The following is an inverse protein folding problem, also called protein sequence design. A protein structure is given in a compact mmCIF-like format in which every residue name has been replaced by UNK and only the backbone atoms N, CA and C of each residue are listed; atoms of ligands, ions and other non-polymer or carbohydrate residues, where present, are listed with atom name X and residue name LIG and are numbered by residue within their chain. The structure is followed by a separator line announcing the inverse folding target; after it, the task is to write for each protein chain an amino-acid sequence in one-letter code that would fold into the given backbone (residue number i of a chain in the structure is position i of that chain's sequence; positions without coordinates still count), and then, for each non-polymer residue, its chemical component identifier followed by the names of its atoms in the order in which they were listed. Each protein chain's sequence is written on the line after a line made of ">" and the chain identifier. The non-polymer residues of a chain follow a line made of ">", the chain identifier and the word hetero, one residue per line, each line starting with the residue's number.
data_IF_869159372818
#
_entry.id   IF_869159372818
#
_cell.length_a   1.000
_cell.length_b   1.000
_cell.length_c   1.000
_cell.angle_alpha   90.00
_cell.angle_beta   90.00
_cell.angle_gamma   90.00
#
_symmetry.space_group_name_H-M   'P 1'
#
loop_
_entity.id
_entity.type
_entity.pdbx_description
1 polymer ?
#
# COMPACT_ATOMS: atom_id res chain seq x y z
N UNK A 1 -22.12 -9.24 -0.53
CA UNK A 1 -22.63 -8.98 -1.60
C UNK A 1 -21.94 -9.96 -2.76
N UNK A 2 -22.76 -10.37 -3.52
CA UNK A 2 -22.25 -11.72 -4.64
C UNK A 2 -21.92 -10.89 -5.29
N UNK A 3 -20.79 -11.62 -6.16
CA UNK A 3 -19.67 -11.60 -7.16
C UNK A 3 -20.06 -10.46 -8.31
N UNK A 4 -21.56 -10.69 -9.07
CA UNK A 4 -21.19 -9.67 -9.57
C UNK A 4 -22.17 -8.49 -9.51
N UNK A 5 -22.70 -8.15 -7.97
CA UNK A 5 -22.72 -6.85 -8.09
C UNK A 5 -21.53 -6.17 -7.31
N UNK A 6 -20.67 -7.31 -6.92
CA UNK A 6 -19.57 -6.42 -7.20
C UNK A 6 -18.47 -5.83 -7.82
N UNK A 7 -18.36 -6.70 -8.66
CA UNK A 7 -17.63 -6.92 -10.01
C UNK A 7 -18.25 -6.42 -11.33
N UNK A 8 -19.39 -6.63 -11.44
CA UNK A 8 -20.27 -6.62 -12.26
C UNK A 8 -20.42 -7.86 -13.64
N UNK A 9 -21.10 -7.54 -14.16
CA UNK A 9 -21.25 -9.10 -15.42
C UNK A 9 -19.87 -8.72 -16.30
N UNK A 10 -19.71 -9.87 -16.85
CA UNK A 10 -18.58 -10.20 -17.96
C UNK A 10 -18.81 -9.46 -19.47
N UNK A 11 -17.66 -8.04 -19.64
CA UNK A 11 -17.59 -7.26 -20.30
C UNK A 11 -16.84 -7.82 -21.67
N UNK A 12 -17.73 -7.02 -22.82
CA UNK A 12 -16.94 -7.27 -24.40
C UNK A 12 -16.25 -6.16 -24.28
N UNK A 13 -15.09 -5.87 -25.48
CA UNK A 13 -14.92 -4.61 -25.90
C UNK A 13 -15.89 -4.32 -26.70
N UNK A 14 -16.30 -4.74 -27.73
CA UNK A 14 -17.03 -4.29 -28.74
C UNK A 14 -18.52 -3.63 -28.40
N UNK A 15 -18.57 -4.23 -26.63
CA UNK A 15 -20.53 -3.68 -26.54
C UNK A 15 -19.75 -2.61 -25.26
N UNK A 16 -19.10 -2.06 -25.81
CA UNK A 16 -18.44 -0.30 -24.56
C UNK A 16 -18.71 0.52 -25.62
N UNK A 17 -19.85 0.76 -25.69
CA UNK A 17 -20.01 2.95 -26.44
C UNK A 17 -19.95 3.58 -25.28
N UNK A 18 -20.09 4.59 -25.58
CA UNK A 18 -19.78 5.54 -24.80
C UNK A 18 -21.32 5.84 -23.98
N UNK A 19 -22.20 5.42 -24.45
CA UNK A 19 -23.79 5.08 -23.28
C UNK A 19 -23.58 4.14 -22.73
N UNK A 20 -22.70 3.16 -22.47
CA UNK A 20 -22.73 2.01 -22.07
C UNK A 20 -21.93 2.53 -21.11
N UNK A 21 -20.57 2.74 -21.49
CA UNK A 21 -19.37 3.37 -20.04
C UNK A 21 -20.01 4.57 -19.43
N UNK A 22 -21.08 5.02 -19.82
CA UNK A 22 -21.60 6.25 -19.15
C UNK A 22 -22.23 6.24 -17.26
N UNK A 23 -22.92 4.22 -17.55
CA UNK A 23 -23.89 3.47 -16.54
C UNK A 23 -22.68 3.74 -15.76
N UNK A 24 -23.83 3.84 -13.84
CA UNK A 24 -23.06 3.75 -13.00
C UNK A 24 -22.14 2.37 -12.68
N UNK A 25 -21.27 2.64 -12.66
CA UNK A 25 -20.21 1.12 -12.25
C UNK A 25 -20.67 0.13 -11.18
N UNK A 26 -20.37 -0.91 -11.46
CA UNK A 26 -20.84 -1.95 -9.91
C UNK A 26 -19.87 -1.31 -9.00
N UNK A 27 -20.46 -1.80 -7.89
CA UNK A 27 -20.37 -1.48 -6.65
C UNK A 27 -18.88 -0.88 -6.48
N UNK A 28 -17.88 -1.97 -6.79
CA UNK A 28 -16.33 -1.56 -6.35
C UNK A 28 -16.04 -0.27 -7.18
N UNK A 29 -15.97 0.01 -8.92
CA UNK A 29 -16.28 0.75 -9.75
C UNK A 29 -16.46 2.01 -8.95
N UNK A 30 -17.53 2.06 -8.57
CA UNK A 30 -18.69 3.48 -7.95
C UNK A 30 -17.75 3.97 -6.55
N UNK A 31 -17.34 2.93 -5.85
CA UNK A 31 -16.57 3.59 -4.85
C UNK A 31 -15.20 5.06 -5.44
N UNK A 32 -14.76 4.25 -6.53
CA UNK A 32 -13.68 5.13 -7.17
C UNK A 32 -14.46 6.43 -7.82
N UNK A 33 -15.50 6.50 -7.95
CA UNK A 33 -16.22 7.72 -8.18
C UNK A 33 -16.39 8.55 -7.18
N UNK A 34 -16.29 8.21 -5.78
CA UNK A 34 -16.66 9.36 -4.85
C UNK A 34 -15.89 10.60 -4.06
N UNK A 35 -16.69 11.21 -4.36
CA UNK A 35 -16.02 12.81 -4.00
C UNK A 35 -15.45 13.17 -2.98
N UNK A 36 -14.61 12.53 -2.73
CA UNK A 36 -13.24 12.41 -1.42
C UNK A 36 -13.33 14.17 -0.89
N UNK A 37 -13.06 15.31 -1.54
CA UNK A 37 -13.27 16.73 -1.42
C UNK A 37 -14.57 16.77 -0.42
N UNK A 38 -15.73 16.34 -1.29
CA UNK A 38 -16.95 17.22 -0.74
C UNK A 38 -17.24 16.32 1.21
N UNK A 39 -16.64 15.13 1.12
CA UNK A 39 -16.53 14.34 1.68
C UNK A 39 -16.14 14.79 2.85
N UNK A 40 -14.25 15.14 2.86
CA UNK A 40 -13.63 15.86 3.65
C UNK A 40 -13.99 16.71 4.33
N UNK A 41 -14.70 17.70 3.89
CA UNK A 41 -15.17 18.91 3.76
C UNK A 41 -16.54 19.01 5.00
N UNK A 42 -16.75 18.14 5.03
CA UNK A 42 -18.52 17.38 5.50
C UNK A 42 -17.53 17.08 6.63
N UNK A 43 -17.02 15.93 6.82
CA UNK A 43 -16.21 15.91 8.05
C UNK A 43 -15.47 16.70 8.39
N UNK A 44 -15.01 17.57 8.54
CA UNK A 44 -14.21 18.84 8.46
C UNK A 44 -15.29 19.39 9.50
N UNK A 45 -16.59 19.84 8.76
CA UNK A 45 -17.22 21.40 9.37
C UNK A 45 -18.15 19.73 10.65
N UNK A 46 -18.42 18.59 10.39
CA UNK A 46 -18.85 18.30 12.29
C UNK A 46 -17.39 17.76 12.90
N UNK A 47 -16.34 18.80 12.90
CA UNK A 47 -15.25 18.79 13.82
C UNK A 47 -14.92 17.59 14.24
N UNK A 48 -14.55 16.79 13.04
CA UNK A 48 -13.43 15.64 13.27
C UNK A 48 -12.24 16.42 13.59
N UNK A 49 -11.40 15.79 14.25
CA UNK A 49 -9.94 16.28 14.06
C UNK A 49 -8.86 15.95 12.99
N UNK A 50 -8.57 17.01 12.63
CA UNK A 50 -7.62 16.93 11.65
C UNK A 50 -6.85 15.55 10.74
N UNK A 51 -6.21 15.13 12.36
CA UNK A 51 -5.31 13.92 11.87
C UNK A 51 -6.05 12.82 11.39
N UNK A 52 -7.51 12.59 11.78
CA UNK A 52 -8.62 12.07 11.29
C UNK A 52 -9.10 11.76 9.94
N UNK A 53 -8.91 13.31 9.50
CA UNK A 53 -9.87 13.65 8.38
C UNK A 53 -9.50 13.06 7.48
N UNK A 54 -8.27 12.14 7.23
CA UNK A 54 -7.87 11.28 5.73
C UNK A 54 -8.30 10.52 6.00
N UNK A 55 -8.53 9.33 7.16
CA UNK A 55 -8.93 8.42 7.25
C UNK A 55 -9.84 7.72 7.33
N UNK A 56 -11.04 9.23 7.88
CA UNK A 56 -12.66 8.38 7.59
C UNK A 56 -12.81 9.19 6.52
N UNK A 57 -11.97 10.20 5.79
CA UNK A 57 -12.41 10.58 4.57
C UNK A 57 -12.55 8.93 3.41
N UNK A 58 -11.54 8.71 3.71
CA UNK A 58 -11.36 7.01 2.54
C UNK A 58 -12.37 6.11 3.29
N UNK A 59 -12.51 6.04 4.38
CA UNK A 59 -13.42 5.14 5.20
C UNK A 59 -14.45 5.43 4.42
N UNK A 60 -15.26 6.80 4.50
CA UNK A 60 -16.31 7.04 3.98
C UNK A 60 -16.83 6.74 2.38
N UNK A 61 -15.50 7.14 1.80
CA UNK A 61 -15.27 7.13 0.20
C UNK A 61 -15.66 5.75 -0.43
N UNK A 62 -14.82 4.90 0.39
CA UNK A 62 -14.66 3.63 -0.16
C UNK A 62 -15.12 2.36 0.42
N UNK A 63 -15.00 2.50 2.09
CA UNK A 63 -15.36 1.10 2.76
C UNK A 63 -17.28 1.24 3.42
N UNK A 64 -17.95 2.97 3.69
CA UNK A 64 -18.93 2.68 3.41
C UNK A 64 -20.00 2.13 2.65
N UNK A 65 -19.62 2.26 1.02
CA UNK A 65 -20.73 1.76 0.63
C UNK A 65 -20.69 -0.11 1.05
N UNK A 66 -19.51 -1.37 1.32
CA UNK A 66 -20.08 -1.77 1.87
C UNK A 66 -20.21 -1.97 3.46
N UNK A 67 -20.33 -1.33 4.07
CA UNK A 67 -20.68 -1.49 5.80
C UNK A 67 -19.73 -1.65 5.94
N UNK A 68 -18.28 -1.14 5.75
CA UNK A 68 -17.18 -1.52 5.96
C UNK A 68 -16.63 -0.28 6.95
N UNK A 69 -17.16 1.03 7.10
CA UNK A 69 -16.37 2.27 7.49
C UNK A 69 -16.06 2.43 9.16
N UNK A 70 -16.98 1.16 9.76
CA UNK A 70 -17.18 1.31 11.17
C UNK A 70 -15.51 2.44 11.93
N UNK A 71 -16.11 3.13 12.63
CA UNK A 71 -14.96 3.88 13.39
C UNK A 71 -14.22 3.10 14.67
N UNK A 72 -15.54 2.49 15.01
CA UNK A 72 -15.15 1.56 16.50
C UNK A 72 -14.83 -0.22 16.33
N UNK A 73 -14.81 -0.02 15.22
CA UNK A 73 -14.64 -1.62 15.21
C UNK A 73 -13.21 -2.45 14.98
N UNK A 74 -13.20 -3.47 15.85
CA UNK A 74 -11.31 -3.77 16.09
C UNK A 74 -11.71 -5.01 14.76
N UNK A 75 -10.23 -5.43 14.10
CA UNK A 75 -10.06 -6.15 13.31
C UNK A 75 -10.25 -7.78 14.06
N UNK A 76 -10.25 -8.54 13.54
CA UNK A 76 -9.85 -10.15 13.97
C UNK A 76 -9.63 -10.86 13.06
N UNK A 77 -9.05 -11.94 12.83
CA UNK A 77 -8.90 -12.42 11.21
C UNK A 77 -10.24 -13.75 11.33
N UNK A 78 -10.67 -13.74 12.48
CA UNK A 78 -12.23 -14.93 12.56
C UNK A 78 -12.80 -14.66 13.58
N UNK A 79 -14.07 -15.60 13.77
CA UNK A 79 -14.69 -15.62 15.04
C UNK A 79 -14.51 -16.41 15.43
N UNK A 80 -13.34 -17.25 15.79
CA UNK A 80 -13.25 -18.02 16.87
C UNK A 80 -12.20 -17.28 17.29
N UNK A 81 -11.14 -16.30 16.86
CA UNK A 81 -10.06 -15.11 17.07
C UNK A 81 -11.02 -14.10 18.25
N UNK A 82 -12.04 -13.75 17.77
CA UNK A 82 -12.71 -12.64 18.46
C UNK A 82 -13.49 -13.64 19.80
N UNK A 83 -14.17 -14.85 19.99
CA UNK A 83 -14.44 -15.41 20.52
C UNK A 83 -13.26 -15.00 21.99
N UNK A 84 -11.89 -15.90 21.51
CA UNK A 84 -10.84 -15.76 22.23
C UNK A 84 -10.80 -14.92 22.83
N UNK A 85 -9.90 -13.54 22.08
CA UNK A 85 -10.22 -12.03 22.47
C UNK A 85 -10.91 -11.64 23.45
N UNK A 86 -12.27 -11.68 23.37
CA UNK A 86 -13.76 -11.47 24.11
C UNK A 86 -13.73 -12.23 25.75
N UNK A 87 -13.26 -13.27 25.90
CA UNK A 87 -12.66 -14.54 26.94
C UNK A 87 -11.80 -13.79 27.43
N UNK A 88 -10.50 -13.48 26.92
CA UNK A 88 -9.25 -13.42 27.74
C UNK A 88 -9.41 -12.33 28.18
N UNK A 89 -10.48 -10.68 27.44
CA UNK A 89 -10.12 -9.37 27.65
C UNK A 89 -11.72 -8.78 28.42
N UNK A 90 -12.16 -9.59 29.22
CA UNK A 90 -13.52 -9.02 29.55
C UNK A 90 -14.46 -7.85 29.33
N UNK A 91 -13.11 -6.88 29.32
CA UNK A 91 -13.54 -5.39 28.93
C UNK A 91 -14.03 -5.04 27.60
N UNK A 92 -13.52 -6.24 26.36
CA UNK A 92 -13.68 -5.67 25.24
C UNK A 92 -15.44 -6.86 24.48
N UNK A 93 -16.06 -7.17 25.48
CA UNK A 93 -17.30 -7.94 25.42
C UNK A 93 -18.11 -7.27 24.52
N UNK A 94 -18.36 -6.01 24.92
CA UNK A 94 -19.47 -5.28 24.19
C UNK A 94 -19.00 -5.06 22.27
N UNK A 95 -17.33 -4.93 22.83
CA UNK A 95 -17.07 -4.30 21.71
C UNK A 95 -17.57 -5.19 19.67
N UNK A 96 -17.07 -4.36 19.04
CA UNK A 96 -17.48 -4.82 17.78
C UNK A 96 -16.02 -5.28 17.08
N UNK A 97 -15.96 -6.49 16.15
CA UNK A 97 -15.21 -6.91 16.17
C UNK A 97 -15.61 -7.16 14.12
N UNK A 98 -14.71 -6.88 12.85
CA UNK A 98 -14.73 -6.53 11.93
C UNK A 98 -14.01 -8.10 11.60
N UNK A 99 -14.80 -9.14 11.09
CA UNK A 99 -13.73 -10.42 10.58
C UNK A 99 -13.86 -11.07 9.32
N UNK A 100 -13.00 -11.28 8.12
CA UNK A 100 -13.25 -11.54 6.91
C UNK A 100 -14.38 -12.75 6.88
N UNK A 101 -14.89 -12.56 5.71
CA UNK A 101 -16.24 -13.81 5.41
C UNK A 101 -15.18 -14.77 4.95
N UNK A 102 -15.84 -15.99 5.73
CA UNK A 102 -16.13 -17.43 5.66
C UNK A 102 -15.38 -18.14 4.34
N UNK A 103 -14.38 -18.89 4.38
CA UNK A 103 -13.93 -19.38 3.21
C UNK A 103 -13.28 -18.35 2.26
N UNK A 104 -12.40 -17.02 3.02
CA UNK A 104 -11.71 -16.40 2.18
C UNK A 104 -10.32 -15.94 2.60
N UNK A 105 -8.96 -15.69 2.41
CA UNK A 105 -8.27 -16.11 2.71
C UNK A 105 -7.85 -15.08 4.45
N UNK A 106 -8.24 -15.47 5.30
CA UNK A 106 -8.10 -14.61 7.02
C UNK A 106 -6.67 -13.63 7.03
N UNK A 107 -5.90 -13.78 6.23
CA UNK A 107 -4.87 -12.49 6.44
C UNK A 107 -4.77 -11.83 4.93
N UNK A 108 -4.80 -10.57 5.48
CA UNK A 108 -4.20 -9.58 4.17
C UNK A 108 -3.00 -8.36 4.90
N UNK A 109 -2.54 -7.84 4.43
CA UNK A 109 -1.67 -6.62 4.57
C UNK A 109 -1.73 -5.52 4.02
N UNK A 110 -2.19 -4.46 4.60
CA UNK A 110 -1.91 -3.52 3.80
C UNK A 110 -0.82 -2.90 4.98
N UNK A 111 -0.32 -1.94 3.87
CA UNK A 111 1.07 -1.42 4.28
C UNK A 111 0.88 0.10 4.62
N UNK A 112 1.62 0.37 5.26
CA UNK A 112 2.08 1.65 5.80
C UNK A 112 3.24 1.88 6.04
N UNK A 113 3.94 3.09 6.26
CA UNK A 113 4.97 3.93 6.63
C UNK A 113 5.22 4.54 8.42
N UNK A 114 5.95 4.12 8.76
CA UNK A 114 5.84 4.35 10.34
C UNK A 114 7.16 5.74 9.83
N UNK A 115 6.85 7.09 9.92
CA UNK A 115 7.17 8.24 9.25
C UNK A 115 8.57 8.47 10.71
N UNK A 116 8.17 9.60 11.20
CA UNK A 116 9.15 10.05 12.31
C UNK A 116 8.25 10.03 13.87
N UNK A 117 8.75 10.21 15.04
CA UNK A 117 7.87 11.31 16.23
C UNK A 117 7.91 12.51 15.68
N UNK A 118 6.17 12.61 16.33
CA UNK A 118 5.66 13.42 16.22
C UNK A 118 7.07 15.50 16.63
N UNK A 119 7.31 16.07 15.94
CA UNK A 119 8.34 17.35 15.64
C UNK A 119 9.32 16.60 15.33
N UNK A 120 9.48 15.52 14.90
CA UNK A 120 10.88 15.10 13.96
C UNK A 120 10.83 14.67 12.71
N UNK A 121 11.77 14.60 12.05
CA UNK A 121 12.01 14.53 10.36
C UNK A 121 12.36 12.82 10.14
N UNK A 122 11.35 12.82 8.88
CA UNK A 122 11.63 11.58 8.37
C UNK A 122 12.82 11.37 7.06
N UNK A 123 13.40 10.18 6.81
CA UNK A 123 14.38 10.17 5.61
C UNK A 123 14.54 8.51 5.20
N UNK A 124 15.27 8.17 4.48
CA UNK A 124 15.15 6.74 4.07
C UNK A 124 16.33 6.46 5.23
N UNK A 125 16.41 6.30 6.07
CA UNK A 125 17.60 5.79 7.07
C UNK A 125 17.12 5.81 8.10
N UNK A 126 15.62 6.66 8.90
CA UNK A 126 14.83 6.55 9.86
C UNK A 126 13.38 5.84 9.77
N UNK A 127 12.60 5.61 8.34
CA UNK A 127 11.52 5.39 8.39
C UNK A 127 11.13 4.22 8.22
N UNK A 128 10.11 3.21 8.90
CA UNK A 128 9.96 1.96 8.97
C UNK A 128 8.58 1.45 8.28
N UNK A 129 8.94 -0.06 7.88
CA UNK A 129 7.39 -0.71 7.40
C UNK A 129 6.28 -0.35 7.98
N UNK A 130 5.15 -0.11 8.52
CA UNK A 130 3.99 -0.58 9.12
C UNK A 130 3.27 -1.71 8.05
N UNK A 131 2.63 -2.47 8.76
CA UNK A 131 2.32 -3.68 8.50
C UNK A 131 1.32 -4.10 9.02
N UNK A 132 -0.46 -3.73 9.01
CA UNK A 132 -1.52 -3.59 9.50
C UNK A 132 -2.47 -4.76 8.21
N UNK A 133 -2.67 -5.89 9.54
CA UNK A 133 -3.93 -7.47 8.94
C UNK A 133 -4.48 -7.51 10.47
N UNK A 134 -5.60 -8.29 9.97
CA UNK A 134 -6.67 -8.61 11.45
C UNK A 134 -6.16 -9.41 12.33
N UNK A 135 -5.11 -9.89 12.16
CA UNK A 135 -4.30 -10.82 12.80
C UNK A 135 -3.35 -9.76 13.62
N UNK A 136 -2.31 -9.78 12.88
CA UNK A 136 -1.02 -8.59 13.48
C UNK A 136 -1.03 -7.06 12.88
N UNK A 137 -0.39 -6.25 14.07
CA UNK A 137 -0.15 -5.10 13.40
C UNK A 137 1.50 -4.77 13.95
N UNK A 138 2.05 -4.22 13.16
CA UNK A 138 3.18 -2.67 13.40
C UNK A 138 4.65 -3.72 12.47
N UNK A 139 5.61 -3.39 12.79
CA UNK A 139 7.30 -3.47 11.64
C UNK A 139 7.86 -4.98 12.58
N UNK A 140 7.49 -5.96 11.60
CA UNK A 140 7.99 -7.60 11.76
C UNK A 140 9.59 -7.35 12.43
N UNK A 141 10.28 -6.55 11.81
CA UNK A 141 11.27 -6.77 11.85
C UNK A 141 12.27 -5.06 11.96
N UNK A 142 13.56 -4.84 12.54
CA UNK A 142 14.20 -3.94 12.50
C UNK A 142 14.49 -3.43 11.54
N UNK A 143 14.47 -2.03 11.31
CA UNK A 143 15.68 -1.79 9.83
C UNK A 143 17.36 -1.55 9.88
N UNK A 144 17.15 -2.59 9.26
CA UNK A 144 18.42 -2.88 9.15
C UNK A 144 19.20 -3.64 10.02
N UNK A 145 19.07 -4.57 11.40
CA UNK A 145 18.64 -5.22 12.11
C UNK A 145 19.32 -4.18 13.50
N UNK A 146 18.94 -2.50 13.31
CA UNK A 146 19.62 -1.62 14.67
C UNK A 146 18.05 -0.43 14.79
N UNK A 147 18.49 -0.32 15.65
CA UNK A 147 17.59 1.11 16.24
C UNK A 147 18.05 2.11 15.08
N UNK A 148 16.96 3.34 15.38
CA UNK A 148 17.31 4.45 13.73
C UNK A 148 17.38 6.42 14.84
N UNK A 149 18.34 6.83 14.11
CA UNK A 149 17.92 8.35 14.82
C UNK A 149 17.14 8.90 14.01
N UNK A 150 16.99 10.48 14.84
CA UNK A 150 15.75 11.50 14.44
C UNK A 150 16.53 12.65 14.59
N UNK A 151 16.17 13.32 13.55
CA UNK A 151 16.54 15.04 13.52
C UNK A 151 15.36 15.42 13.75
N UNK A 152 15.63 16.81 14.89
CA UNK A 152 14.53 17.58 15.15
C UNK A 152 14.18 18.35 13.21
N UNK A 153 13.07 18.23 13.86
CA UNK A 153 11.99 18.94 12.28
C UNK A 153 12.73 20.66 12.10
N UNK A 154 12.52 20.87 11.16
CA UNK A 154 13.09 22.74 10.94
C UNK A 154 11.88 23.69 11.47
N UNK A 155 12.63 24.64 12.30
CA UNK A 155 12.27 25.32 13.13
C UNK A 155 12.04 24.83 14.83
N UNK A 156 11.91 23.81 15.00
CA UNK A 156 11.92 23.32 16.32
C UNK A 156 12.68 23.12 17.04
N UNK A 157 13.23 23.15 17.85
CA UNK A 157 14.52 23.11 18.67
C UNK A 157 14.68 21.85 19.81
N UNK A 158 14.50 20.72 19.13
CA UNK A 158 14.18 19.74 19.63
C UNK A 158 15.33 19.10 19.81
N UNK A 159 15.83 18.26 21.03
CA UNK A 159 17.19 17.34 21.06
C UNK A 159 17.10 16.56 19.82
N UNK A 160 17.92 15.98 19.25
CA UNK A 160 18.27 14.82 18.18
C UNK A 160 17.95 13.26 18.93
N UNK A 161 17.09 12.49 18.45
CA UNK A 161 16.94 11.15 19.25
C UNK A 161 17.70 10.30 19.08
N UNK A 162 18.55 9.80 19.22
CA UNK A 162 19.72 8.54 18.97
C UNK A 162 19.37 7.36 19.54
N UNK A 163 19.67 6.07 18.18
CA UNK A 163 19.55 4.80 19.06
C UNK A 163 17.87 4.56 19.41
N UNK A 164 16.91 4.94 19.17
CA UNK A 164 15.44 4.75 19.26
C UNK A 164 15.19 3.40 17.95
N UNK A 165 14.87 2.75 19.14
CA UNK A 165 14.50 1.23 18.58
C UNK A 165 12.79 0.97 18.46
N UNK A 166 13.00 0.93 16.73
CA UNK A 166 11.75 0.91 16.07
C UNK A 166 11.62 -0.11 15.48
N UNK A 167 10.33 -0.71 15.26
CA UNK A 167 10.08 -2.52 14.82
C UNK A 167 10.04 -3.52 15.56
N UNK A 168 10.50 -4.61 14.53
CA UNK A 168 11.12 -5.91 15.49
C UNK A 168 9.90 -6.65 15.66
N UNK A 169 8.74 -6.85 15.50
CA UNK A 169 7.67 -7.36 16.04
C UNK A 169 6.46 -6.32 15.98
N UNK A 170 5.20 -8.01 16.15
CA UNK A 170 4.06 -7.23 15.80
C UNK A 170 3.30 -7.56 16.69
N UNK A 171 2.30 -6.60 17.04
CA UNK A 171 1.35 -7.36 18.76
C UNK A 171 -0.33 -7.53 17.91
N UNK A 172 -1.08 -8.25 18.71
CA UNK A 172 -2.89 -8.78 17.60
C UNK A 172 -3.39 -7.31 17.90
N UNK A 173 -3.57 -6.87 16.40
CA UNK A 173 -4.76 -5.71 15.67
C UNK A 173 -5.31 -4.99 16.75
N UNK A 174 -5.90 -6.20 17.28
CA UNK A 174 -6.88 -4.84 18.52
C UNK A 174 -6.04 -4.64 19.67
N UNK A 175 -4.86 -4.94 20.41
CA UNK A 175 -4.02 -4.42 21.51
C UNK A 175 -3.01 -3.67 20.31
N UNK A 176 -2.85 -3.11 19.15
CA UNK A 176 -2.45 -2.25 18.39
C UNK A 176 -2.53 -0.69 19.00
N UNK A 177 -1.42 0.37 19.04
CA UNK A 177 -1.72 1.56 19.24
C UNK A 177 -1.82 2.31 20.90
N UNK A 178 -1.68 0.46 21.96
CA UNK A 178 -1.81 0.68 23.14
C UNK A 178 -0.13 1.10 23.87
N UNK A 179 -0.37 1.21 25.41
CA UNK A 179 0.85 1.78 25.28
C UNK A 179 1.83 0.46 25.46
N UNK A 180 3.40 0.31 26.21
CA UNK A 180 4.22 -0.24 26.15
C UNK A 180 3.44 -1.33 26.98
N UNK A 181 3.66 -2.32 27.33
CA UNK A 181 3.59 -3.59 28.44
C UNK A 181 4.30 -2.87 29.21
N UNK A 182 3.63 -3.19 30.65
CA UNK A 182 4.99 -3.08 31.92
C UNK A 182 6.50 -3.21 31.80
N UNK A 183 7.66 -2.30 31.73
CA UNK A 183 8.96 -2.96 31.80
C UNK A 183 9.83 -3.79 32.62
N UNK A 184 9.16 -4.83 32.65
CA UNK A 184 10.19 -6.24 32.71
C UNK A 184 11.09 -6.86 31.83
N UNK A 185 12.05 -6.93 31.85
CA UNK A 185 13.15 -8.08 31.13
C UNK A 185 12.51 -9.30 31.10
N UNK A 186 11.67 -9.93 31.86
CA UNK A 186 11.10 -11.09 32.08
C UNK A 186 9.75 -11.33 31.13
N UNK A 187 9.21 -9.81 30.80
CA UNK A 187 7.72 -10.09 29.88
C UNK A 187 8.65 -10.04 28.53
N UNK A 188 9.62 -8.65 28.33
CA UNK A 188 10.43 -8.78 26.56
C UNK A 188 10.38 -10.37 26.94
N UNK A 189 11.71 -11.31 27.25
CA UNK A 189 11.74 -12.60 26.70
C UNK A 189 10.81 -13.07 26.92
N UNK A 190 9.58 -13.16 27.79
CA UNK A 190 8.41 -14.12 27.62
C UNK A 190 7.85 -13.70 26.12
N UNK A 191 7.41 -12.43 25.50
CA UNK A 191 7.02 -12.01 24.51
C UNK A 191 7.82 -12.46 23.08
N UNK A 192 8.95 -12.28 23.14
CA UNK A 192 9.65 -13.28 22.55
C UNK A 192 9.68 -14.38 22.17
N UNK A 193 9.12 -15.10 23.26
CA UNK A 193 9.14 -16.69 23.03
C UNK A 193 7.66 -16.90 22.49
N UNK A 194 6.94 -15.99 22.56
CA UNK A 194 5.62 -15.89 22.10
C UNK A 194 4.28 -16.15 22.87
N UNK A 195 5.05 -15.75 24.63
CA UNK A 195 3.99 -15.76 25.38
C UNK A 195 3.08 -14.13 25.79
N UNK A 196 1.83 -13.95 25.95
CA UNK A 196 1.26 -13.40 26.13
C UNK A 196 0.91 -12.25 27.23
N UNK A 197 1.11 -10.73 27.18
CA UNK A 197 1.60 -10.19 28.33
C UNK A 197 0.44 -8.83 28.29
N UNK A 198 0.30 -8.18 29.49
CA UNK A 198 -1.00 -7.35 30.16
C UNK A 198 -0.62 -5.99 29.28
N UNK A 199 -0.91 -5.22 28.69
CA UNK A 199 -1.51 -3.73 28.75
C UNK A 199 -2.19 -3.33 28.65
N UNK A 200 -2.33 -1.93 28.57
CA UNK A 200 -3.14 -1.20 28.68
C UNK A 200 -3.95 -0.91 27.13
N UNK A 201 -5.08 -1.54 27.05
CA UNK A 201 -6.28 -0.95 25.97
C UNK A 201 -5.87 0.03 24.78
N UNK A 202 -5.59 0.08 23.79
CA UNK A 202 -5.62 1.09 23.24
C UNK A 202 -6.79 2.36 23.06
N UNK A 203 -6.71 3.67 23.22
CA UNK A 203 -7.83 4.53 23.05
C UNK A 203 -9.07 4.24 22.23
N UNK A 204 -8.37 4.39 20.46
CA UNK A 204 -9.26 3.87 19.76
C UNK A 204 -8.98 2.26 18.91
N UNK A 205 -9.15 1.57 18.47
CA UNK A 205 -9.69 0.52 17.93
C UNK A 205 -8.94 0.62 16.44
N UNK A 206 -7.73 -0.29 15.88
CA UNK A 206 -7.06 -0.46 14.64
C UNK A 206 -8.26 -0.56 13.80
N UNK A 207 -9.09 0.51 13.20
CA UNK A 207 -10.26 0.01 12.61
C UNK A 207 -9.64 -0.37 10.92
N UNK A 208 -10.38 -1.10 10.26
CA UNK A 208 -9.87 -1.44 9.12
C UNK A 208 -9.99 0.19 8.01
N UNK A 209 -10.90 1.26 8.35
CA UNK A 209 -10.93 2.13 7.65
C UNK A 209 -9.51 2.93 8.11
N UNK A 210 -9.20 3.20 9.46
CA UNK A 210 -8.17 3.70 9.96
C UNK A 210 -6.35 2.99 9.15
N UNK A 211 -6.56 1.71 8.46
CA UNK A 211 -4.94 0.66 8.33
C UNK A 211 -5.79 1.31 6.46
N UNK A 212 -6.72 1.22 5.98
CA UNK A 212 -6.71 2.02 4.82
C UNK A 212 -6.30 3.02 4.12
N UNK A 213 -6.85 3.94 5.34
CA UNK A 213 -6.73 5.79 5.22
C UNK A 213 -4.92 5.32 5.62
N UNK A 214 -4.28 4.78 6.27
CA UNK A 214 -2.81 4.92 6.48
C UNK A 214 -2.15 4.76 5.75
N UNK A 215 -2.89 3.41 4.44
CA UNK A 215 -2.02 3.30 3.53
C UNK A 215 -2.54 3.28 2.17
N UNK A 216 -3.01 5.00 2.15
CA UNK A 216 -3.38 5.88 0.87
C UNK A 216 -2.94 7.49 1.55
N UNK A 217 -2.61 7.44 2.66
CA UNK A 217 -1.90 8.68 2.68
C UNK A 217 -0.69 8.84 2.03
N UNK A 218 -0.76 8.83 0.95
CA UNK A 218 0.38 9.72 0.05
C UNK A 218 1.17 10.92 0.48
N UNK A 219 0.68 11.67 0.27
CA UNK A 219 0.81 13.16 1.04
C UNK A 219 1.97 13.12 1.92
N UNK A 220 1.58 12.45 3.10
CA UNK A 220 1.94 12.22 4.45
C UNK A 220 3.49 12.59 4.54
N UNK A 221 4.35 11.71 3.67
CA UNK A 221 5.74 11.88 3.57
C UNK A 221 6.49 12.82 3.84
N UNK A 222 6.11 13.69 2.51
CA UNK A 222 6.49 15.39 2.11
C UNK A 222 5.45 16.17 2.79
N UNK A 223 4.71 15.82 3.57
CA UNK A 223 4.47 16.96 4.82
C UNK A 223 5.65 17.32 5.55
N UNK A 224 5.39 15.77 6.35
CA UNK A 224 6.84 15.81 7.68
C UNK A 224 8.21 16.66 6.63
N UNK A 225 8.60 16.72 5.25
CA UNK A 225 9.96 16.64 5.01
C UNK A 225 10.11 18.47 4.93
N UNK A 226 8.82 19.10 4.54
CA UNK A 226 8.81 20.39 4.35
C UNK A 226 8.57 21.18 5.31
N UNK A 227 8.10 21.44 6.33
CA UNK A 227 8.23 21.84 7.60
C UNK A 227 6.97 22.28 7.77
N UNK A 228 7.00 23.20 8.61
CA UNK A 228 5.41 23.93 9.07
C UNK A 228 5.28 25.06 8.26
N UNK A 229 6.33 25.71 7.19
CA UNK A 229 6.00 26.60 6.38
C UNK A 229 5.43 26.56 5.05
N UNK A 230 4.79 25.51 4.89
CA UNK A 230 4.04 25.68 3.71
C UNK A 230 2.84 26.37 3.83
N UNK A 231 2.09 26.70 2.76
CA UNK A 231 1.40 27.90 2.85
C UNK A 231 -0.17 27.38 3.03
N UNK A 232 -0.43 25.88 3.75
CA UNK A 232 -1.61 24.98 3.86
C UNK A 232 -0.98 24.19 5.17
N UNK A 233 -1.61 24.30 6.49
CA UNK A 233 -1.23 24.01 7.57
C UNK A 233 -2.02 22.05 7.45
N UNK A 234 -1.71 21.72 6.36
CA UNK A 234 -2.07 19.81 6.00
C UNK A 234 -1.14 18.98 7.06
N UNK A 235 -0.31 19.51 7.69
CA UNK A 235 0.38 18.55 8.59
C UNK A 235 -0.64 18.13 9.93
N UNK A 236 -1.92 19.19 10.22
CA UNK A 236 -2.55 18.28 10.54
C UNK A 236 -3.69 17.16 10.25
N UNK A 237 -3.19 16.73 8.55
CA UNK A 237 -3.45 15.88 8.14
C UNK A 237 -3.10 14.40 8.55
N UNK A 238 -1.62 14.72 8.74
CA UNK A 238 -1.39 13.10 8.85
C UNK A 238 -1.21 12.39 9.51
N UNK A 239 -2.19 11.09 9.83
CA UNK A 239 -2.65 10.30 10.57
C UNK A 239 -1.34 9.66 12.05
N UNK A 240 -1.65 9.69 12.82
CA UNK A 240 -1.24 9.05 14.08
C UNK A 240 -1.42 8.19 14.96
N UNK A 241 -0.55 7.28 15.31
CA UNK A 241 -0.47 6.48 16.34
C UNK A 241 0.81 6.33 17.36
N UNK A 242 0.16 5.83 18.92
CA UNK A 242 1.31 5.44 19.38
C UNK A 242 1.86 4.29 19.34
N UNK A 243 3.29 4.13 19.43
CA UNK A 243 4.09 2.72 19.02
C UNK A 243 5.07 3.04 19.89
N UNK A 244 5.73 1.89 20.12
CA UNK A 244 6.23 1.33 21.68
C UNK A 244 7.14 -0.01 20.33
N UNK A 245 8.50 -0.22 20.64
CA UNK A 245 8.79 -1.58 20.53
C UNK A 245 10.08 -2.05 21.29
N UNK A 246 10.03 -3.58 20.92
CA UNK A 246 10.99 -4.45 21.89
C UNK A 246 12.66 -3.79 21.55
N UNK A 247 13.04 -3.20 22.70
CA UNK A 247 14.72 -2.71 22.80
C UNK A 247 15.52 -4.47 22.77
N UNK A 248 16.48 -3.86 21.65
CA UNK A 248 17.65 -4.57 21.68
C UNK A 248 19.11 -4.09 22.15
N UNK A 249 20.03 -4.71 23.11
CA UNK A 249 21.09 -4.46 22.80
C UNK A 249 21.76 -4.37 21.53
N UNK A 250 22.95 -3.86 21.61
CA UNK A 250 24.30 -4.64 20.23
C UNK A 250 24.74 -5.80 20.08
N UNK A 251 24.06 -6.85 21.07
CA UNK A 251 24.63 -8.06 20.80
C UNK A 251 23.23 -9.11 20.99
N UNK A 252 22.14 -8.12 20.74
CA UNK A 252 20.49 -9.00 20.63
C UNK A 252 20.03 -9.52 21.66
N UNK A 253 20.70 -9.22 23.22
CA UNK A 253 19.89 -9.21 24.40
C UNK A 253 18.50 -8.82 24.16
N UNK A 254 17.66 -8.77 24.69
CA UNK A 254 16.67 -7.74 25.12
C UNK A 254 16.31 -6.61 25.69
N UNK A 255 16.17 -5.65 26.31
CA UNK A 255 16.11 -4.64 27.22
C UNK A 255 14.96 -3.76 28.18
N UNK A 256 13.68 -4.97 26.86
CA UNK A 256 12.58 -4.39 27.67
C UNK A 256 11.95 -4.05 26.16
N UNK A 257 11.18 -2.50 26.81
CA UNK A 257 10.00 -2.13 25.73
C UNK A 257 10.49 -0.65 25.82
N UNK A 258 10.44 0.08 24.56
CA UNK A 258 10.66 1.18 24.39
C UNK A 258 9.58 1.95 25.35
N UNK A 259 9.39 3.86 25.66
CA UNK A 259 8.15 4.50 26.06
C UNK A 259 7.96 4.38 24.73
N UNK A 260 6.78 4.36 25.08
CA UNK A 260 5.46 4.20 23.42
C UNK A 260 5.62 6.05 23.11
N UNK A 261 5.81 6.61 22.23
CA UNK A 261 5.86 7.75 21.29
C UNK A 261 4.38 7.85 20.48
N UNK A 262 4.17 8.77 19.84
CA UNK A 262 3.34 9.30 18.98
C UNK A 262 4.39 9.82 17.48
N UNK A 263 3.93 8.72 16.79
CA UNK A 263 4.80 8.81 15.32
C UNK A 263 3.39 9.47 14.34
N UNK A 264 4.21 10.14 13.26
CA UNK A 264 3.34 10.15 12.17
C UNK A 264 2.91 8.96 11.03
N UNK A 265 2.34 8.64 10.50
CA UNK A 265 2.43 7.45 10.08
C UNK A 265 2.21 7.80 8.14
N UNK A 266 2.67 7.46 7.01
CA UNK A 266 2.53 7.75 5.93
C UNK A 266 1.78 6.15 5.04
N UNK A 267 2.11 6.66 3.87
CA UNK A 267 1.32 5.26 2.89
C UNK A 267 2.42 4.29 2.71
N UNK A 268 2.04 3.24 2.39
CA UNK A 268 2.93 2.20 1.90
C UNK A 268 3.56 2.49 1.03
N UNK A 269 3.48 3.37 0.00
CA UNK A 269 4.19 4.00 -1.43
C UNK A 269 5.18 4.70 -0.98
N UNK A 270 4.99 5.51 0.01
CA UNK A 270 6.47 5.95 0.40
C UNK A 270 7.46 5.46 1.17
N UNK A 271 7.53 3.98 1.59
CA UNK A 271 8.23 2.73 1.50
C UNK A 271 8.31 1.76 0.28
N UNK A 272 7.20 1.64 0.21
CA UNK A 272 7.16 -0.02 -0.95
C UNK A 272 5.89 0.40 -1.74
N UNK A 273 6.07 0.88 -2.70
CA UNK A 273 4.67 0.78 -3.97
C UNK A 273 4.28 -0.51 -4.34
N UNK A 274 4.95 -1.51 -4.02
CA UNK A 274 4.38 -3.10 -4.84
C UNK A 274 3.52 -4.13 -3.71
N UNK A 275 3.76 -3.67 -2.76
CA UNK A 275 3.57 -4.70 -1.79
C UNK A 275 4.61 -6.33 -1.66
N UNK A 276 5.46 -6.08 -2.84
CA UNK A 276 5.94 -7.24 -2.98
C UNK A 276 7.08 -7.90 -1.82
N UNK A 277 7.73 -6.76 -1.01
CA UNK A 277 8.63 -6.94 0.26
C UNK A 277 8.01 -7.41 0.96
N UNK A 278 6.52 -7.23 1.67
CA UNK A 278 5.69 -7.83 2.66
C UNK A 278 5.58 -9.07 2.27
N UNK A 279 5.19 -9.81 0.84
CA UNK A 279 5.20 -10.76 0.43
C UNK A 279 6.62 -12.16 0.26
N UNK A 280 7.14 -11.06 0.43
CA UNK A 280 8.99 -11.89 0.43
C UNK A 280 9.15 -12.19 1.67
N UNK A 281 9.23 -10.90 2.41
CA UNK A 281 9.20 -11.52 3.94
C UNK A 281 8.60 -12.38 4.41
N UNK A 282 7.32 -12.71 4.39
CA UNK A 282 6.46 -14.12 3.87
C UNK A 282 6.87 -15.67 3.54
N UNK A 283 8.26 -15.67 2.59
CA UNK A 283 8.63 -16.59 1.86
C UNK A 283 7.58 -16.92 0.70
N UNK A 284 6.42 -16.18 0.06
CA UNK A 284 5.87 -16.24 -0.92
C UNK A 284 6.35 -16.97 -1.78
N UNK A 285 5.63 -18.18 -2.62
CA UNK A 285 6.53 -19.06 -3.74
C UNK A 285 6.38 -18.58 -4.81
N UNK A 286 4.65 -17.73 -5.05
CA UNK A 286 4.25 -17.11 -5.98
C UNK A 286 3.73 -15.54 -5.99
N UNK A 287 4.15 -14.31 -6.43
CA UNK A 287 2.98 -13.34 -6.25
C UNK A 287 2.59 -12.79 -7.71
N UNK A 288 1.37 -12.44 -7.71
CA UNK A 288 0.81 -11.68 -8.54
C UNK A 288 1.23 -9.96 -8.53
N UNK A 289 2.40 -9.48 -9.04
CA UNK A 289 2.14 -8.13 -9.13
C UNK A 289 1.43 -6.95 -10.19
N UNK A 290 0.54 -6.41 -9.56
CA UNK A 290 -0.63 -5.20 -10.31
C UNK A 290 0.31 -4.14 -10.57
N UNK A 291 0.91 -3.78 -11.51
CA UNK A 291 1.38 -2.90 -11.13
C UNK A 291 0.70 -1.35 -12.40
N UNK A 292 0.21 -0.87 -11.55
CA UNK A 292 -0.96 0.49 -11.77
C UNK A 292 0.24 1.43 -11.62
N UNK A 293 0.68 2.15 -13.06
CA UNK A 293 1.50 3.65 -12.77
C UNK A 293 1.04 4.61 -13.57
N UNK A 294 1.92 5.43 -13.69
CA UNK A 294 1.69 7.38 -14.48
C UNK A 294 2.78 7.10 -15.86
N UNK A 295 3.50 5.54 -15.87
CA UNK A 295 4.59 5.59 -16.60
C UNK A 295 4.25 4.70 -17.93
N UNK A 296 4.84 5.03 -18.86
CA UNK A 296 4.57 3.98 -19.97
C UNK A 296 5.61 3.03 -19.91
N UNK A 297 5.66 1.62 -20.63
CA UNK A 297 6.61 0.69 -20.78
C UNK A 297 7.98 1.43 -21.88
N UNK A 298 9.46 1.18 -21.44
CA UNK A 298 10.08 1.64 -22.68
C UNK A 298 9.88 0.89 -24.14
N UNK A 299 10.63 0.95 -25.07
CA UNK A 299 10.56 0.46 -25.91
C UNK A 299 11.76 -0.76 -25.80
N UNK A 300 11.57 -1.78 -26.64
CA UNK A 300 12.04 -2.81 -27.05
C UNK A 300 13.63 -2.43 -27.01
N UNK A 301 13.42 -1.61 -28.03
CA UNK A 301 15.15 -0.84 -28.39
C UNK A 301 15.85 -0.82 -27.20
N UNK A 302 15.39 -0.20 -26.01
CA UNK A 302 16.21 0.81 -24.96
C UNK A 302 16.31 -0.27 -23.72
N UNK A 303 15.64 -1.90 -23.87
CA UNK A 303 15.86 -2.96 -22.91
C UNK A 303 16.21 -4.35 -23.45
N UNK A 304 16.19 -4.54 -24.67
CA UNK A 304 15.84 -5.75 -24.97
C UNK A 304 17.46 -5.84 -25.25
N UNK A 305 18.27 -7.27 -24.91
CA UNK A 305 19.64 -7.41 -25.42
C UNK A 305 20.39 -6.71 -24.17
N UNK A 306 20.00 -6.08 -23.35
CA UNK A 306 20.83 -5.14 -22.23
C UNK A 306 21.39 -5.95 -21.24
N UNK A 307 22.01 -5.80 -20.43
CA UNK A 307 22.48 -6.88 -19.06
C UNK A 307 21.96 -5.54 -17.65
N UNK A 308 22.19 -4.69 -18.05
CA UNK A 308 22.05 -3.50 -17.13
C UNK A 308 21.48 -2.17 -18.13
N UNK A 309 20.28 -1.63 -17.37
CA UNK A 309 19.22 -0.59 -17.88
C UNK A 309 20.36 1.08 -17.76
N UNK A 310 20.54 1.85 -18.79
CA UNK A 310 20.91 2.78 -18.88
C UNK A 310 20.08 3.74 -17.77
N UNK A 311 21.08 4.51 -17.17
CA UNK A 311 20.51 5.56 -15.50
C UNK A 311 19.19 6.47 -16.23
N UNK A 312 18.85 6.64 -17.40
CA UNK A 312 18.33 7.75 -17.92
C UNK A 312 16.97 6.42 -18.52
N UNK A 313 17.44 5.31 -18.99
CA UNK A 313 16.25 4.81 -18.86
C UNK A 313 15.70 4.20 -17.61
N UNK A 314 16.07 4.00 -16.91
CA UNK A 314 15.67 3.89 -15.42
C UNK A 314 14.72 4.80 -14.87
N UNK A 315 15.58 6.53 -14.81
CA UNK A 315 15.23 7.22 -13.82
C UNK A 315 13.94 7.47 -14.81
N UNK A 316 13.62 7.16 -16.27
CA UNK A 316 12.05 7.59 -16.85
C UNK A 316 11.42 6.69 -16.38
N UNK A 317 11.24 5.22 -15.61
CA UNK A 317 10.68 4.47 -14.82
C UNK A 317 9.98 4.77 -13.67
N UNK A 318 9.01 4.01 -13.78
CA UNK A 318 7.89 4.02 -11.83
C UNK A 318 8.95 3.65 -10.79
N UNK A 319 9.15 3.84 -9.97
CA UNK A 319 9.41 3.63 -8.09
C UNK A 319 9.04 2.55 -8.20
N UNK A 320 8.01 2.19 -8.45
CA UNK A 320 7.38 0.96 -7.75
C UNK A 320 8.21 -0.08 -8.86
N UNK A 321 8.84 -0.34 -9.79
CA UNK A 321 9.30 -1.46 -10.53
C UNK A 321 10.71 -1.41 -10.02
N UNK A 322 11.40 0.13 -10.06
CA UNK A 322 13.09 0.16 -10.40
C UNK A 322 13.82 -0.22 -9.22
N UNK A 323 12.74 0.28 -7.62
CA UNK A 323 13.62 0.23 -6.70
C UNK A 323 13.79 -1.15 -6.12
N UNK A 324 12.70 -2.27 -6.73
CA UNK A 324 12.94 -3.84 -6.04
C UNK A 324 13.90 -4.01 -6.66
N UNK A 325 14.88 -3.48 -7.44
CA UNK A 325 15.83 -4.35 -8.56
C UNK A 325 17.20 -3.03 -8.37
N UNK A 326 17.20 -2.41 -7.53
CA UNK A 326 18.01 -1.67 -6.72
C UNK A 326 18.88 -0.08 -7.60
N UNK A 327 17.48 0.49 -8.48
CA UNK A 327 17.77 1.27 -9.12
C UNK A 327 17.58 2.34 -8.73
N UNK A 328 17.02 2.99 -7.88
CA UNK A 328 17.21 3.80 -7.14
C UNK A 328 18.18 4.54 -6.03
N UNK A 329 19.16 5.64 -6.12
CA UNK A 329 20.04 5.52 -5.57
C UNK A 329 19.53 6.73 -4.76
N UNK A 330 18.94 7.75 -4.82
CA UNK A 330 18.76 8.59 -3.73
C UNK A 330 16.98 9.16 -3.51
N UNK A 331 16.67 8.94 -2.06
CA UNK A 331 15.08 9.55 -1.85
C UNK A 331 14.65 10.85 -2.96
N UNK A 332 13.24 10.53 -3.01
CA UNK A 332 13.04 11.67 -3.45
C UNK A 332 11.83 12.74 -2.34
N UNK A 333 11.27 13.43 -2.63
CA UNK A 333 10.24 14.36 -1.34
C UNK A 333 9.18 13.56 -1.17
N UNK A 334 9.13 12.36 -0.15
CA UNK A 334 7.75 11.68 0.11
C UNK A 334 8.33 10.36 -0.44
N UNK A 335 9.45 10.07 -0.84
CA UNK A 335 9.25 8.60 -1.17
C UNK A 335 11.07 8.18 -0.74
N UNK A 336 11.00 6.54 0.17
CA UNK A 336 12.09 6.58 0.88
C UNK A 336 12.32 4.94 0.30
N UNK A 337 12.55 5.01 -1.14
CA UNK A 337 12.53 3.42 -1.79
C UNK A 337 13.92 2.98 -2.35
N UNK A 338 15.02 3.60 -1.41
CA UNK A 338 16.52 3.37 -1.64
C UNK A 338 16.76 2.32 -0.87
N UNK A 339 16.30 1.50 0.05
CA UNK A 339 16.34 0.10 0.53
C UNK A 339 15.44 -0.80 0.19
N UNK A 340 14.75 -0.62 -1.20
CA UNK A 340 13.73 -1.90 -1.26
C UNK A 340 14.79 -2.88 -2.44
N UNK A 341 15.98 -3.16 -2.61
CA UNK A 341 16.46 -4.30 -3.45
C UNK A 341 16.25 -5.34 -2.60
N UNK A 342 15.16 -6.59 -3.63
CA UNK A 342 15.51 -7.70 -2.97
C UNK A 342 15.32 -8.30 -4.53
N UNK A 343 15.48 -7.79 -5.80
CA UNK A 343 15.94 -9.00 -6.30
C UNK A 343 17.45 -8.46 -7.50
N UNK A 344 17.86 -8.96 -8.41
CA UNK A 344 19.21 -8.74 -9.04
C UNK A 344 19.18 -7.77 -9.87
N UNK A 345 19.80 -6.19 -10.27
CA UNK A 345 20.02 -5.36 -11.04
C UNK A 345 19.75 -5.87 -12.54
N UNK A 346 20.41 -7.33 -12.46
CA UNK A 346 20.71 -7.55 -14.11
C UNK A 346 19.16 -8.74 -14.60
N UNK A 347 17.89 -8.74 -13.79
CA UNK A 347 16.98 -9.47 -14.28
C UNK A 347 15.96 -8.27 -14.43
N UNK A 348 15.74 -7.02 -14.32
CA UNK A 348 15.07 -5.63 -14.78
C UNK A 348 15.03 -5.39 -16.46
N UNK A 349 16.10 -5.70 -17.25
CA UNK A 349 16.11 -5.57 -18.27
C UNK A 349 14.92 -6.84 -19.01
N UNK A 350 15.55 -7.86 -18.73
CA UNK A 350 14.93 -8.90 -19.02
C UNK A 350 13.45 -8.96 -19.02
N UNK A 351 12.74 -8.57 -17.22
CA UNK A 351 11.78 -8.36 -17.20
C UNK A 351 10.98 -7.44 -18.39
N UNK A 352 11.63 -6.30 -18.37
CA UNK A 352 11.08 -5.12 -19.22
C UNK A 352 10.85 -5.64 -20.79
N UNK A 353 12.09 -6.08 -21.60
CA UNK A 353 12.44 -6.78 -22.71
C UNK A 353 11.10 -7.36 -22.75
N UNK A 354 10.58 -8.85 -21.88
CA UNK A 354 9.35 -9.56 -22.06
C UNK A 354 7.88 -8.64 -22.13
N UNK A 355 7.98 -7.41 -20.81
CA UNK A 355 6.27 -6.69 -21.08
C UNK A 355 6.43 -5.64 -22.29
N UNK A 356 7.91 -4.95 -22.80
CA UNK A 356 7.91 -4.12 -23.88
C UNK A 356 7.24 -5.26 -25.26
N UNK A 357 7.80 -5.94 -25.61
CA UNK A 357 7.33 -6.90 -26.83
C UNK A 357 6.32 -7.17 -27.14
N UNK A 358 5.16 -7.19 -25.73
CA UNK A 358 3.84 -7.67 -25.39
C UNK A 358 2.78 -6.51 -26.07
N UNK A 359 3.87 -5.02 -25.34
CA UNK A 359 3.11 -4.41 -25.59
C UNK A 359 2.78 -3.47 -27.03
N UNK A 360 3.91 -3.82 -27.83
CA UNK A 360 4.56 -3.39 -28.82
C UNK A 360 3.30 -4.18 -29.79
N UNK A 361 3.76 -5.59 -29.17
CA UNK A 361 2.69 -6.13 -30.19
C UNK A 361 0.80 -5.79 -30.02
N UNK A 362 0.51 -4.98 -29.57
CA UNK A 362 -0.58 -4.75 -28.80
C UNK A 362 -1.36 -5.86 -27.85
N UNK A 363 -0.72 -7.11 -27.34
CA UNK A 363 -1.31 -7.27 -26.27
C UNK A 363 -1.11 -7.29 -24.75
N UNK A 364 -1.72 -7.74 -24.15
CA UNK A 364 -1.36 -7.45 -22.59
C UNK A 364 -0.16 -7.93 -22.27
N UNK A 365 0.37 -6.93 -21.45
CA UNK A 365 1.46 -6.65 -21.06
C UNK A 365 1.68 -7.48 -19.83
N UNK A 366 2.16 -8.70 -19.60
CA UNK A 366 1.73 -9.95 -18.41
C UNK A 366 2.92 -10.90 -18.79
N UNK A 367 3.48 -11.03 -18.11
CA UNK A 367 4.40 -11.96 -17.73
C UNK A 367 5.25 -13.10 -16.99
N UNK A 368 5.23 -14.11 -16.67
CA UNK A 368 5.31 -14.85 -15.55
C UNK A 368 6.90 -15.08 -15.90
N UNK A 369 7.70 -14.72 -14.90
CA UNK A 369 8.87 -14.80 -14.24
C UNK A 369 9.71 -15.52 -13.26
N UNK A 370 10.54 -16.21 -13.06
CA UNK A 370 11.02 -16.79 -11.58
C UNK A 370 11.98 -16.03 -11.40
N UNK A 371 12.39 -15.62 -10.13
CA UNK A 371 13.15 -14.39 -9.94
C UNK A 371 14.22 -14.66 -8.74
N UNK A 372 15.34 -14.86 -8.27
CA UNK A 372 15.98 -14.94 -6.85
C UNK A 372 16.22 -14.50 -6.39
N UNK A 373 15.45 -14.17 -5.47
CA UNK A 373 15.30 -13.46 -3.88
C UNK A 373 16.81 -12.86 -3.17
N UNK A 374 16.96 -11.41 -3.59
CA UNK A 374 18.50 -11.13 -2.89
C UNK A 374 17.85 -10.84 -0.93
N UNK A 375 19.16 -11.22 -0.55
CA UNK A 375 18.95 -10.69 0.97
C UNK A 375 18.90 -9.24 1.07
N UNK A 376 17.70 -8.83 2.22
CA UNK A 376 18.12 -7.60 2.44
C UNK A 376 17.47 -7.18 3.85
N UNK A 377 18.21 -6.73 4.76
CA UNK A 377 18.26 -6.62 6.19
C UNK A 377 17.47 -5.54 6.68
N UNK A 378 17.11 -4.28 5.92
CA UNK A 378 16.50 -3.50 6.25
C UNK A 378 14.79 -4.14 6.25
N UNK A 379 14.50 -4.59 5.62
CA UNK A 379 13.31 -5.67 5.28
C UNK A 379 13.52 -6.88 5.98
N UNK A 380 14.14 -7.34 6.73
CA UNK A 380 14.47 -8.70 7.19
C UNK A 380 14.05 -9.60 6.25
N UNK A 381 13.94 -9.63 4.99
CA UNK A 381 14.23 -10.80 3.94
C UNK A 381 15.60 -11.48 4.11
N UNK A 382 15.62 -12.58 3.94
CA UNK A 382 16.96 -13.65 3.85
C UNK A 382 17.51 -13.83 2.73
N UNK A 383 16.67 -14.21 1.46
CA UNK A 383 16.97 -14.11 0.66
C UNK A 383 17.59 -15.91 0.06
N UNK A 384 17.96 -16.00 -1.09
CA UNK A 384 18.27 -17.25 -1.35
C UNK A 384 17.08 -18.78 -2.06
N UNK A 385 16.12 -18.07 -1.90
CA UNK A 385 14.86 -18.44 -2.81
C UNK A 385 14.37 -18.07 -3.64
N UNK A 386 13.86 -18.54 -4.50
CA UNK A 386 13.50 -18.07 -6.25
C UNK A 386 11.76 -18.05 -5.84
N UNK A 387 11.34 -17.17 -6.34
CA UNK A 387 9.72 -16.83 -6.55
C UNK A 387 9.38 -16.73 -8.03
N UNK A 388 8.12 -17.61 -8.21
CA UNK A 388 7.52 -16.93 -9.41
C UNK A 388 6.71 -15.53 -9.70
N UNK A 389 6.86 -14.44 -10.09
CA UNK A 389 6.37 -13.53 -10.52
C UNK A 389 5.60 -13.24 -11.52
N UNK A 390 4.31 -13.22 -11.47
CA UNK A 390 3.28 -12.84 -12.65
C UNK A 390 3.33 -11.24 -12.45
N UNK A 391 4.21 -10.49 -13.28
CA UNK A 391 3.95 -8.87 -13.47
C UNK A 391 2.82 -8.66 -14.78
N UNK A 392 2.34 -7.77 -14.04
CA UNK A 392 0.51 -7.34 -14.53
C UNK A 392 0.92 -6.03 -14.49
N UNK A 393 1.68 -5.24 -15.90
CA UNK A 393 1.65 -3.94 -15.70
C UNK A 393 0.31 -3.13 -16.81
N UNK A 394 -0.37 -2.39 -16.31
CA UNK A 394 -1.27 -1.78 -16.42
C UNK A 394 -0.82 -0.62 -17.95
N UNK A 395 -0.92 -1.06 -18.97
CA UNK A 395 -0.12 -0.60 -19.88
C UNK A 395 -1.75 -0.55 -20.85
N UNK A 396 -1.60 0.27 -21.99
CA UNK A 396 -2.34 0.20 -23.39
C UNK A 396 -2.22 -0.86 -24.26
N UNK A 397 -3.13 -1.55 -23.94
CA UNK A 397 -3.62 -3.09 -25.08
C UNK A 397 -4.02 -2.46 -26.82
N UNK A 398 -3.46 -2.57 -27.67
CA UNK A 398 -3.89 -2.21 -28.97
C UNK A 398 -4.89 -3.07 -29.24
N UNK A 399 -4.78 -4.37 -29.03
CA UNK A 399 -5.83 -5.31 -29.30
C UNK A 399 -7.49 -5.36 -28.51
N UNK A 400 -7.39 -5.14 -27.53
CA UNK A 400 -8.37 -4.40 -26.89
C UNK A 400 -8.90 -3.39 -27.42
N UNK A 401 -7.98 -2.28 -27.50
CA UNK A 401 -8.40 -0.62 -28.35
C UNK A 401 -9.39 -1.07 -29.94
N UNK A 402 -8.66 -1.37 -30.51
CA UNK A 402 -8.83 -1.91 -31.39
C UNK A 402 -10.39 -2.68 -31.92
N UNK A 403 -11.16 -3.09 -30.71
CA UNK A 403 -12.21 -4.07 -30.58
C UNK A 403 -13.71 -3.17 -29.99
N UNK A 404 -12.52 -1.82 -29.20
CA UNK A 404 -13.72 -0.95 -29.14
C UNK A 404 -14.58 -0.18 -29.98
N UNK A 405 -15.75 0.15 -29.91
CA UNK A 405 -16.70 0.97 -30.74
C UNK A 405 -16.00 1.98 -31.29
N UNK A 406 -16.24 3.23 -32.43
CA UNK A 406 -15.66 4.17 -33.18
C UNK A 406 -15.48 5.09 -32.16
N UNK A 407 -16.97 5.66 -31.38
CA UNK A 407 -17.18 6.74 -30.59
C UNK A 407 -16.15 6.44 -29.57
N UNK A 408 -16.05 5.47 -28.99
CA UNK A 408 -15.26 5.30 -27.67
C UNK A 408 -13.60 5.22 -28.22
N UNK A 409 -13.28 4.72 -29.37
CA UNK A 409 -11.68 5.02 -30.19
C UNK A 409 -11.38 7.00 -30.30
N UNK A 410 -12.29 7.27 -30.85
CA UNK A 410 -12.28 8.39 -31.49
C UNK A 410 -12.10 9.40 -30.28
N UNK A 411 -12.52 8.75 -28.65
CA UNK A 411 -12.67 9.87 -27.81
C UNK A 411 -11.21 9.58 -26.69
N UNK A 412 -10.04 8.14 -26.79
CA UNK A 412 -9.42 7.59 -26.58
C UNK A 412 -8.05 8.55 -27.26
N UNK A 413 -8.47 8.65 -28.61
CA UNK A 413 -7.58 9.05 -29.62
C UNK A 413 -7.35 11.06 -29.46
N UNK A 414 -8.47 11.35 -28.98
CA UNK A 414 -8.61 12.92 -28.21
C UNK A 414 -7.12 13.21 -27.08
N UNK A 415 -6.46 11.60 -26.50
CA UNK A 415 -5.50 12.06 -26.02
C UNK A 415 -5.78 12.94 -24.46
N UNK A 416 -4.97 13.35 -24.26
CA UNK A 416 -4.83 14.57 -23.23
C UNK A 416 -5.99 15.68 -23.09
N UNK A 417 -7.19 15.78 -24.30
CA UNK A 417 -8.14 16.76 -24.62
C UNK A 417 -9.16 15.84 -24.60
N UNK A 418 -9.12 14.49 -24.73
CA UNK A 418 -10.57 13.42 -24.42
C UNK A 418 -10.96 13.20 -22.72
N UNK A 419 -11.99 12.95 -22.38
CA UNK A 419 -12.54 11.93 -21.24
C UNK A 419 -11.79 11.15 -21.03
N UNK A 420 -10.75 10.57 -21.59
CA UNK A 420 -10.09 8.90 -21.35
C UNK A 420 -8.41 9.84 -20.99
N UNK A 421 -8.42 11.12 -20.92
CA UNK A 421 -6.87 11.56 -20.71
C UNK A 421 -5.93 10.59 -19.61
N UNK A 422 -5.20 10.33 -20.40
CA UNK A 422 -3.89 9.55 -19.61
C UNK A 422 -4.56 8.13 -19.48
N UNK A 423 -5.60 7.53 -20.26
CA UNK A 423 -5.80 6.04 -19.81
C UNK A 423 -4.73 5.22 -20.73
N UNK A 424 -4.37 3.61 -19.92
CA UNK A 424 -4.88 3.71 -19.21
C UNK A 424 -4.53 4.05 -17.13
N UNK A 425 -3.09 4.64 -17.48
CA UNK A 425 -2.53 5.32 -16.62
C UNK A 425 -3.10 6.85 -15.89
N UNK A 426 -4.59 6.65 -15.30
CA UNK A 426 -4.97 8.11 -14.45
C UNK A 426 -4.36 8.61 -13.38
N UNK A 427 -4.26 9.87 -13.31
CA UNK A 427 -3.81 10.32 -12.13
C UNK A 427 -4.67 10.13 -10.66
N UNK A 428 -3.36 9.96 -10.07
CA UNK A 428 -4.48 9.51 -8.67
C UNK A 428 -4.76 10.38 -7.36
N UNK A 429 -4.70 11.83 -8.12
CA UNK A 429 -4.84 12.92 -7.32
C UNK A 429 -5.36 14.14 -8.79
N UNK A 430 -6.16 14.95 -8.74
CA UNK A 430 -6.97 15.61 -10.01
C UNK A 430 -7.24 15.11 -11.35
N UNK A 431 -7.57 13.85 -11.48
CA UNK A 431 -7.21 13.08 -13.08
C UNK A 431 -8.56 14.00 -12.84
N UNK A 432 -9.88 14.30 -12.65
CA UNK A 432 -10.75 15.30 -13.08
C UNK A 432 -10.86 16.16 -12.37
N UNK A 433 -11.06 17.47 -13.20
CA UNK A 433 -11.54 18.81 -12.30
C UNK A 433 -12.29 19.20 -11.14
N UNK A 434 -12.60 19.19 -10.22
CA UNK A 434 -13.04 19.28 -9.19
C UNK A 434 -13.34 18.61 -8.32
N UNK A 435 -12.64 17.31 -8.50
CA UNK A 435 -12.41 16.65 -7.17
C UNK A 435 -10.84 15.91 -6.97
N UNK A 436 -10.52 15.58 -5.91
CA UNK A 436 -9.21 15.34 -5.29
C UNK A 436 -9.13 13.96 -5.92
N UNK A 437 -9.68 13.01 -5.96
CA UNK A 437 -9.04 11.75 -6.42
C UNK A 437 -10.38 11.07 -7.06
N UNK A 438 -11.58 11.28 -7.18
CA UNK A 438 -12.88 10.95 -7.93
C UNK A 438 -12.94 10.50 -9.45
N UNK A 439 -12.87 9.39 -10.22
CA UNK A 439 -13.12 9.36 -11.04
C UNK A 439 -14.29 9.60 -11.88
N UNK A 440 -14.70 9.45 -12.94
CA UNK A 440 -16.01 9.43 -13.51
C UNK A 440 -16.48 7.97 -13.98
N UNK A 441 -17.37 7.29 -14.49
CA UNK A 441 -17.76 6.68 -14.48
C UNK A 441 -17.30 6.05 -15.61
N UNK A 442 -17.52 6.36 -16.95
CA UNK A 442 -16.77 6.12 -18.09
C UNK A 442 -15.37 5.59 -17.50
N UNK A 443 -14.64 6.32 -16.93
CA UNK A 443 -13.32 6.30 -17.10
C UNK A 443 -12.92 4.91 -15.70
N UNK A 444 -14.15 4.73 -15.14
CA UNK A 444 -13.98 3.72 -14.06
C UNK A 444 -14.52 2.25 -14.67
N UNK A 445 -15.70 2.04 -15.98
CA UNK A 445 -16.24 1.26 -16.56
C UNK A 445 -15.37 0.65 -17.55
N UNK A 446 -13.94 1.79 -18.61
CA UNK A 446 -13.27 1.33 -19.59
C UNK A 446 -12.22 1.03 -18.51
N UNK A 447 -11.81 1.29 -17.39
CA UNK A 447 -10.46 0.80 -16.92
C UNK A 447 -10.50 -0.88 -16.52
N UNK A 448 -12.22 -1.38 -15.77
CA UNK A 448 -12.70 -1.92 -15.51
C UNK A 448 -12.33 -3.34 -16.04
N UNK A 449 -13.18 -2.75 -17.76
CA UNK A 449 -12.80 -3.91 -18.68
C UNK A 449 -11.80 -4.17 -19.63
N UNK A 450 -10.66 -2.92 -19.48
CA UNK A 450 -9.70 -3.23 -19.86
C UNK A 450 -8.37 -4.23 -19.12
N UNK A 451 -8.89 -3.89 -17.76
CA UNK A 451 -7.94 -5.56 -16.48
C UNK A 451 -9.08 -6.69 -17.24
N UNK A 452 -9.81 -6.44 -17.22
CA UNK A 452 -11.41 -8.18 -17.19
C UNK A 452 -10.46 -8.36 -18.29
N UNK A 453 -10.53 -7.60 -19.34
CA UNK A 453 -9.59 -8.15 -21.14
C UNK A 453 -8.16 -8.85 -20.35
N UNK A 454 -7.31 -7.96 -20.27
CA UNK A 454 -6.36 -8.15 -19.85
C UNK A 454 -6.03 -9.68 -19.07
N UNK A 455 -6.79 -9.89 -18.53
CA UNK A 455 -7.06 -11.25 -16.88
C UNK A 455 -7.79 -12.29 -17.93
N UNK A 456 -8.60 -11.96 -18.40
CA UNK A 456 -8.80 -13.28 -19.89
C UNK A 456 -8.28 -14.02 -21.07
N UNK A 457 -7.61 -12.88 -21.57
CA UNK A 457 -6.40 -13.05 -22.68
C UNK A 457 -5.16 -13.67 -22.09
N UNK A 458 -5.09 -13.68 -20.81
CA UNK A 458 -3.72 -13.94 -20.17
C UNK A 458 -4.18 -15.25 -19.46
N UNK A 459 -5.16 -15.66 -18.95
CA UNK A 459 -6.09 -16.34 -18.00
C UNK A 459 -5.01 -17.75 -17.82
N UNK A 460 -4.48 -18.36 -18.43
CA UNK A 460 -3.05 -19.20 -18.79
C UNK A 460 -2.17 -18.97 -17.18
N UNK A 461 -1.62 -18.13 -17.58
CA UNK A 461 -0.68 -17.64 -16.85
C UNK A 461 -0.90 -17.23 -15.22
N UNK A 462 -2.19 -16.74 -15.28
CA UNK A 462 -2.80 -15.98 -13.99
C UNK A 462 -2.78 -17.55 -13.10
N UNK A 463 -3.96 -18.82 -13.69
CA UNK A 463 -3.79 -20.20 -13.46
C UNK A 463 -2.58 -20.71 -13.14
N UNK A 464 -1.62 -20.45 -13.64
CA UNK A 464 0.08 -21.19 -13.11
C UNK A 464 0.40 -20.20 -12.10
N UNK A 465 0.13 -19.17 -11.96
CA UNK A 465 0.52 -18.10 -10.29
C UNK A 465 -0.22 -18.13 -9.31
N UNK A 466 -1.72 -18.85 -9.91
CA UNK A 466 -2.73 -19.30 -8.41
C UNK A 466 -3.20 -20.67 -8.20
N UNK A 467 -2.11 -21.33 -9.32
CA UNK A 467 -1.74 -22.92 -8.80
C UNK A 467 -2.87 -23.93 -9.35
N UNK A 468 -3.71 -23.64 -10.24
CA UNK A 468 -4.78 -24.03 -10.93
C UNK A 468 -4.92 -24.68 -12.30
#
# INVERSE_FOLDING_TARGET
>A
MPAEEMLGGATKPEDLSMDELKKTPAAMGKAATAHTAKISASLWWNGIASHLLWTYTIGEAILKPFGLDSKNSYMAPDEATVARIRKENPQLKTETFLVPVAGRPKTFVMSGTILAPTGYKADAQNVVSLQMSPDYSGSPFFPDNGPVDYSSQSGRNNQELKGQPIGGGVVESFAWGGSAPKNDEADAEAMAKGATVKMTAPLEPLTLGKAVGVSSAGPASALTQVGPHGTLNVAGLIPRASIWSIAKNKVGKLLGFSDTSTYNLGDGGNLDNSGVLAMLQRKAQRVIWLINTGVELPKTSDVCGMKVLKDEVADNMDSQITAIFGYIHKSSLGEFLTQNQAFALDDLPKVLCSLAKLHESGKPAVTLETLEVQKNNWWGIAGGNKVDVLFVYNSPCQNFIDKLPLETRDELDRGRWGLFKFFPHYLPVVQNLWDATALTNEQVNLLAAHAEYMTRNTRDLFGRAVGV
#
